data_IF_507047615040
#
_entry.id   IF_507047615040
#
_cell.length_a   1.000
_cell.length_b   1.000
_cell.length_c   1.000
_cell.angle_alpha   90.00
_cell.angle_beta   90.00
_cell.angle_gamma   90.00
#
_symmetry.space_group_name_H-M   'P 1'
#
loop_
_entity.id
_entity.type
_entity.pdbx_description
1 polymer ?
#
# COMPACT_ATOMS: atom_id res chain seq x y z
N UNK A 1 -7.57 14.13 -6.83
CA UNK A 1 -6.84 13.11 -5.50
C UNK A 1 -5.61 13.03 -4.67
N UNK A 2 -5.16 14.02 -4.29
CA UNK A 2 -3.70 13.67 -3.99
C UNK A 2 -3.45 13.07 -3.60
N UNK A 3 -2.21 11.88 -3.44
CA UNK A 3 -1.41 10.92 -2.96
C UNK A 3 -1.76 11.10 -1.24
N UNK A 4 -1.34 12.45 -0.45
CA UNK A 4 -1.42 12.88 0.68
C UNK A 4 -3.09 12.86 1.26
N UNK A 5 -4.23 12.92 0.37
CA UNK A 5 -4.97 12.44 0.88
C UNK A 5 -5.50 11.22 1.06
N UNK A 6 -5.16 10.38 -0.25
CA UNK A 6 -4.78 8.65 0.21
C UNK A 6 -4.61 8.60 1.63
N UNK A 7 -3.28 8.66 2.00
CA UNK A 7 -2.45 8.50 2.44
C UNK A 7 -3.37 9.02 3.94
N UNK A 8 -3.47 10.24 4.30
CA UNK A 8 -4.32 10.41 5.34
C UNK A 8 -5.80 9.48 6.14
N UNK A 9 -6.62 9.56 4.67
CA UNK A 9 -7.70 8.64 4.90
C UNK A 9 -7.57 7.49 5.28
N UNK A 10 -6.01 6.75 4.55
CA UNK A 10 -6.25 5.09 5.25
C UNK A 10 -5.69 5.25 6.35
N UNK A 11 -4.81 6.30 7.03
CA UNK A 11 -4.07 6.28 8.35
C UNK A 11 -5.03 6.16 9.42
N UNK A 12 -6.35 7.13 9.21
CA UNK A 12 -7.16 7.00 10.31
C UNK A 12 -8.10 6.11 9.62
N UNK A 13 -8.55 5.46 8.91
CA UNK A 13 -9.12 4.47 8.89
C UNK A 13 -8.60 3.15 9.78
N UNK A 14 -7.46 2.81 9.08
CA UNK A 14 -6.63 2.01 10.08
C UNK A 14 -5.73 2.01 11.13
N UNK A 15 -5.48 3.50 11.89
CA UNK A 15 -4.94 3.75 12.87
C UNK A 15 -3.32 3.39 12.82
N UNK A 16 -2.87 3.14 11.59
CA UNK A 16 -1.68 2.46 11.37
C UNK A 16 -0.79 3.69 10.31
N UNK A 17 0.50 3.60 10.06
CA UNK A 17 1.06 4.32 9.58
C UNK A 17 0.65 3.77 7.87
N UNK A 18 1.14 4.50 6.64
CA UNK A 18 0.80 4.20 5.39
C UNK A 18 1.69 2.99 4.82
N UNK A 19 3.03 3.28 5.17
CA UNK A 19 4.12 2.21 5.13
C UNK A 19 3.60 0.85 5.83
N UNK A 20 3.24 0.68 6.90
CA UNK A 20 2.62 -0.71 7.75
C UNK A 20 1.15 -1.11 6.92
N UNK A 21 0.14 -0.34 6.15
CA UNK A 21 -1.01 -0.43 6.13
C UNK A 21 -0.21 -1.37 4.49
N UNK A 22 0.67 -1.03 3.63
CA UNK A 22 1.01 -1.34 2.13
C UNK A 22 1.97 -2.36 2.58
N UNK A 23 2.68 -2.53 3.50
CA UNK A 23 3.57 -3.71 3.63
C UNK A 23 2.45 -5.06 4.15
N UNK A 24 1.23 -4.74 4.90
CA UNK A 24 0.15 -5.99 5.23
C UNK A 24 -0.31 -6.23 3.97
N UNK A 25 -0.63 -5.43 3.25
CA UNK A 25 -1.21 -5.42 2.19
C UNK A 25 -0.40 -6.30 0.89
N UNK A 26 0.55 -5.92 0.13
CA UNK A 26 0.72 -6.34 -0.46
C UNK A 26 2.31 -7.92 -0.64
N UNK A 27 2.48 -7.21 0.77
CA UNK A 27 3.97 -8.75 1.41
C UNK A 27 3.05 -9.29 2.23
N UNK A 28 2.60 -9.57 3.54
CA UNK A 28 1.73 -10.40 4.28
C UNK A 28 0.98 -11.08 3.83
N UNK A 29 -0.10 -10.63 3.40
CA UNK A 29 -1.36 -10.87 2.47
C UNK A 29 -1.21 -11.50 1.18
N UNK A 30 0.30 -11.13 0.59
CA UNK A 30 0.56 -11.38 -0.64
C UNK A 30 -0.22 -10.55 -1.54
N UNK A 31 -0.70 -9.71 -1.38
CA UNK A 31 -2.00 -8.92 -2.98
C UNK A 31 -0.84 -8.54 -3.88
N UNK A 32 -1.32 -8.56 -5.02
CA UNK A 32 -0.93 -7.68 -6.29
C UNK A 32 -1.37 -6.36 -6.19
N UNK A 33 -0.64 -5.71 -7.09
CA UNK A 33 -0.95 -3.79 -7.22
C UNK A 33 -2.95 -3.69 -7.67
N UNK A 34 -3.44 -4.82 -8.06
CA UNK A 34 -4.61 -4.49 -8.58
C UNK A 34 -5.47 -4.65 -6.87
N UNK A 35 -5.75 -5.93 -6.82
CA UNK A 35 -6.32 -6.43 -5.43
C UNK A 35 -6.03 -5.70 -4.55
N UNK A 36 -4.76 -5.14 -3.96
CA UNK A 36 -4.03 -4.14 -3.12
C UNK A 36 -5.37 -2.74 -3.21
N UNK A 37 -5.17 -2.21 -4.48
CA UNK A 37 -5.64 -1.17 -4.60
C UNK A 37 -6.91 -1.35 -4.50
N UNK A 38 -7.74 -2.25 -4.50
CA UNK A 38 -9.41 -2.52 -4.38
C UNK A 38 -9.60 -3.00 -2.93
N UNK A 39 -9.04 -3.69 -2.34
CA UNK A 39 -8.91 -3.72 -0.89
C UNK A 39 -8.74 -2.43 0.03
N UNK A 40 -7.76 -1.62 -0.23
CA UNK A 40 -7.76 -0.18 -0.02
C UNK A 40 -8.39 1.07 -0.32
N UNK A 41 -9.25 0.56 -1.40
CA UNK A 41 -10.59 1.53 -1.63
C UNK A 41 -9.49 3.08 -2.59
N UNK A 42 -8.90 2.32 -2.89
CA UNK A 42 -7.33 3.57 -3.31
C UNK A 42 -7.46 3.31 -5.26
N UNK A 43 -7.02 4.02 -6.16
CA UNK A 43 -6.97 3.80 -7.41
C UNK A 43 -5.43 3.10 -7.46
N UNK A 44 -4.83 2.00 -8.71
CA UNK A 44 -4.55 1.22 -8.50
C UNK A 44 -2.85 2.29 -8.46
N UNK A 45 -2.83 3.51 -9.45
CA UNK A 45 -1.53 4.01 -9.60
C UNK A 45 -0.98 5.01 -7.65
N UNK A 46 -1.89 5.06 -6.86
CA UNK A 46 -1.89 5.63 -5.87
C UNK A 46 -1.05 4.27 -5.24
N UNK A 47 -1.65 2.94 -5.21
CA UNK A 47 -1.10 2.13 -4.67
C UNK A 47 0.72 1.95 -5.36
N UNK A 48 0.56 1.63 -6.37
CA UNK A 48 2.02 1.39 -6.80
C UNK A 48 2.88 2.97 -6.65
N UNK A 49 2.38 4.15 -6.48
CA UNK A 49 3.65 4.89 -5.84
C UNK A 49 3.67 4.47 -4.60
N UNK A 50 3.09 4.11 -3.61
CA UNK A 50 2.78 4.08 -2.08
C UNK A 50 4.18 2.56 -2.24
N UNK A 51 4.16 1.49 -3.18
CA UNK A 51 4.72 0.67 -3.01
C UNK A 51 6.17 0.98 -3.52
N UNK A 52 6.23 1.92 -4.37
CA UNK A 52 7.42 2.64 -5.01
C UNK A 52 8.04 3.65 -3.45
N UNK A 53 7.43 4.54 -3.30
CA UNK A 53 8.26 4.77 -1.92
C UNK A 53 8.72 4.21 -0.87
N UNK A 54 7.90 3.19 -0.62
CA UNK A 54 8.33 2.27 0.51
C UNK A 54 9.51 1.25 0.09
N UNK A 55 9.71 1.35 -1.29
CA UNK A 55 10.46 0.16 -1.96
C UNK A 55 10.11 -1.52 -1.36
N UNK A 56 8.65 -1.52 -1.42
CA UNK A 56 8.24 -2.69 -0.59
C UNK A 56 8.20 -4.20 -1.78
N UNK A 57 8.46 -3.52 -3.29
CA UNK A 57 8.77 -4.86 -4.13
C UNK A 57 10.38 -5.05 -3.61
N UNK A 58 11.54 -4.56 -3.73
CA UNK A 58 12.25 -5.38 -3.01
C UNK A 58 12.62 -6.40 -2.21
N UNK A 59 11.31 -5.29 -1.09
CA UNK A 59 11.85 -6.02 0.29
C UNK A 59 10.74 -7.61 -0.13
N UNK A 60 9.64 -7.20 -0.86
CA UNK A 60 8.88 -8.50 -0.86
C UNK A 60 9.67 -9.78 -1.75
N UNK A 61 10.50 -9.45 -2.49
CA UNK A 61 11.54 -10.43 -3.02
C UNK A 61 12.74 -11.20 -2.34
N UNK A 62 13.15 -9.86 -1.37
CA UNK A 62 14.05 -11.06 -0.11
C UNK A 62 13.09 -11.88 0.67
N UNK A 63 11.89 -11.98 0.92
CA UNK A 63 10.97 -12.71 1.53
C UNK A 63 10.51 -13.34 0.97
N UNK A 64 10.77 -13.94 -0.39
CA UNK A 64 10.38 -15.13 -1.26
C UNK A 64 11.37 -15.93 -1.47
#
# INVERSE_FOLDING_TARGET
MDFAEYQHRLEKKHGEPIEQIMRTVYIDKDLGPGTGAQELGIPRQAFMHFVHEFNLKAEKLERL
#
